data_IF_893429838273
#
_entry.id   IF_893429838273
#
_cell.length_a   1.000
_cell.length_b   1.000
_cell.length_c   1.000
_cell.angle_alpha   90.00
_cell.angle_beta   90.00
_cell.angle_gamma   90.00
#
_symmetry.space_group_name_H-M   'P 1'
#
loop_
_entity.id
_entity.type
_entity.pdbx_description
1 polymer ?
#
# COMPACT_ATOMS: atom_id res chain seq x y z
N UNK A 1 -19.15 0.56 -32.94
CA UNK A 1 -19.25 1.85 -32.32
C UNK A 1 -20.53 2.06 -30.89
N UNK A 2 -21.38 2.19 -31.86
CA UNK A 2 -22.89 2.47 -30.97
C UNK A 2 -23.11 1.34 -29.93
N UNK A 3 -23.09 -0.07 -30.53
CA UNK A 3 -23.44 -0.95 -29.28
C UNK A 3 -21.86 -1.47 -28.80
N UNK A 4 -20.61 -0.79 -28.81
CA UNK A 4 -19.88 -0.84 -27.94
C UNK A 4 -20.10 0.32 -26.86
N UNK A 5 -20.85 1.44 -27.33
CA UNK A 5 -20.97 2.70 -26.46
C UNK A 5 -22.44 2.44 -25.07
N UNK A 6 -23.23 1.43 -25.80
CA UNK A 6 -24.37 1.02 -25.10
C UNK A 6 -24.18 -0.14 -24.44
N UNK A 7 -23.27 -0.76 -24.59
CA UNK A 7 -22.33 -2.15 -23.38
C UNK A 7 -21.91 -1.21 -22.64
N UNK A 8 -21.13 -0.14 -22.89
CA UNK A 8 -20.52 0.33 -21.86
C UNK A 8 -21.13 1.43 -20.87
N UNK A 9 -22.22 1.89 -21.16
CA UNK A 9 -22.93 2.85 -20.65
C UNK A 9 -23.95 1.99 -19.64
N UNK A 10 -24.20 0.64 -20.02
CA UNK A 10 -24.85 -0.31 -19.42
C UNK A 10 -23.80 -0.34 -17.73
N UNK A 11 -22.74 -1.14 -18.24
CA UNK A 11 -21.90 -1.78 -17.29
C UNK A 11 -22.17 -0.60 -16.29
N UNK A 12 -21.95 0.84 -16.52
CA UNK A 12 -21.74 2.11 -15.49
C UNK A 12 -22.94 2.36 -14.97
N UNK A 13 -23.89 1.88 -15.47
CA UNK A 13 -25.32 2.24 -14.74
C UNK A 13 -25.68 1.17 -13.59
N UNK A 14 -25.07 -0.16 -13.60
CA UNK A 14 -25.41 -0.78 -12.81
C UNK A 14 -23.84 -1.10 -11.87
N UNK A 15 -23.09 0.06 -11.70
CA UNK A 15 -21.81 0.07 -11.17
C UNK A 15 -22.01 1.21 -10.11
N UNK A 16 -23.37 1.28 -9.78
CA UNK A 16 -23.75 2.17 -8.80
C UNK A 16 -23.61 2.26 -7.10
N UNK A 17 -22.49 1.43 -7.18
CA UNK A 17 -22.15 1.82 -5.24
C UNK A 17 -21.08 2.12 -5.31
N UNK A 18 -21.02 3.12 -4.69
CA UNK A 18 -19.98 4.05 -3.72
C UNK A 18 -19.25 3.18 -2.51
N UNK A 19 -18.26 2.82 -2.51
CA UNK A 19 -17.10 2.38 -1.01
C UNK A 19 -16.08 2.10 -1.10
N UNK A 20 -15.54 2.15 -0.15
CA UNK A 20 -13.71 1.79 0.25
C UNK A 20 -14.11 0.20 -0.68
N UNK A 21 -12.64 -0.10 -1.14
CA UNK A 21 -12.67 -1.45 -1.87
C UNK A 21 -11.04 -1.58 -1.41
N UNK A 22 -10.69 -3.45 -1.38
CA UNK A 22 -9.41 -3.34 -1.18
C UNK A 22 -9.25 -3.91 -2.64
N UNK A 23 -7.52 -3.37 -2.62
CA UNK A 23 -7.14 -3.44 -4.02
C UNK A 23 -5.76 -4.29 -3.91
N UNK A 24 -5.70 -5.66 -4.44
CA UNK A 24 -4.38 -6.26 -4.14
C UNK A 24 -3.56 -6.55 -5.09
N UNK A 25 -2.51 -6.07 -5.12
CA UNK A 25 -1.59 -6.37 -6.42
C UNK A 25 -0.46 -7.60 -6.40
N UNK A 26 -0.49 -8.49 -6.66
CA UNK A 26 0.16 -9.38 -6.86
C UNK A 26 1.11 -10.09 -7.95
N UNK A 27 1.85 -11.19 -8.36
CA UNK A 27 2.55 -11.61 -8.91
C UNK A 27 3.38 -11.39 -8.93
N UNK A 28 4.27 -11.95 -9.87
CA UNK A 28 5.82 -12.11 -10.03
C UNK A 28 6.60 -11.04 -11.10
N UNK A 29 5.65 -10.09 -11.78
CA UNK A 29 5.64 -9.36 -12.51
C UNK A 29 6.27 -8.35 -11.96
N UNK A 30 7.37 -7.11 -12.08
CA UNK A 30 7.34 -5.56 -11.54
C UNK A 30 6.55 -4.86 -12.01
N UNK A 31 5.85 -3.96 -11.13
CA UNK A 31 4.80 -3.05 -11.32
C UNK A 31 4.01 -2.85 -9.98
N UNK A 32 4.02 -4.16 -9.28
CA UNK A 32 2.87 -4.04 -7.83
C UNK A 32 3.61 -2.52 -6.85
N UNK A 33 4.39 -2.48 -6.48
CA UNK A 33 4.64 -0.91 -5.64
C UNK A 33 4.30 0.10 -5.99
N UNK A 34 5.05 0.32 -7.69
CA UNK A 34 5.16 1.34 -8.49
C UNK A 34 3.88 1.47 -8.85
N UNK A 35 2.80 0.77 -9.02
CA UNK A 35 1.22 0.98 -9.12
C UNK A 35 0.18 1.51 -8.31
N UNK A 36 0.99 0.57 -6.77
CA UNK A 36 0.38 1.34 -6.05
C UNK A 36 0.90 2.92 -5.28
N UNK A 37 2.17 3.80 -5.71
CA UNK A 37 2.41 4.42 -5.36
C UNK A 37 2.09 5.47 -6.34
N UNK A 38 1.60 5.24 -7.71
CA UNK A 38 0.71 5.51 -8.73
C UNK A 38 -0.62 5.79 -8.04
N UNK A 39 -1.66 5.46 -7.41
CA UNK A 39 -2.46 5.31 -6.66
C UNK A 39 -2.70 6.50 -5.87
N UNK A 40 -1.07 6.61 -4.62
CA UNK A 40 -0.72 7.47 -4.08
C UNK A 40 -0.88 8.92 -4.46
N UNK A 41 -0.19 8.94 -5.75
CA UNK A 41 -0.10 10.43 -6.37
C UNK A 41 -1.07 10.25 -6.86
N UNK A 42 -2.42 9.78 -7.13
CA UNK A 42 -3.44 10.46 -8.22
C UNK A 42 -4.17 10.79 -6.87
N UNK A 43 -4.65 10.23 -5.66
CA UNK A 43 -5.25 10.49 -4.24
C UNK A 43 -4.61 11.92 -3.68
N UNK A 44 -3.74 12.34 -3.59
CA UNK A 44 -2.81 13.38 -3.44
C UNK A 44 -3.43 14.58 -4.00
N UNK A 45 -3.45 14.33 -5.92
CA UNK A 45 -3.90 15.28 -6.97
C UNK A 45 -5.60 15.66 -6.79
N UNK A 46 -6.28 14.52 -5.14
CA UNK A 46 -7.62 14.93 -4.77
C UNK A 46 -7.79 15.75 -3.56
N UNK A 47 -6.69 16.14 -2.95
CA UNK A 47 -6.43 16.35 -1.58
C UNK A 47 -6.89 15.42 -0.64
N UNK A 48 -6.48 14.08 -0.92
CA UNK A 48 -7.44 13.05 -0.32
C UNK A 48 -6.16 12.66 0.56
N UNK A 49 -6.70 12.37 2.02
CA UNK A 49 -5.59 11.92 3.00
C UNK A 49 -5.07 10.51 2.80
N UNK A 50 -3.27 10.26 2.50
CA UNK A 50 -2.85 8.77 2.27
C UNK A 50 -1.98 8.28 3.46
N UNK A 51 -2.20 7.14 4.24
CA UNK A 51 -1.04 6.88 4.42
C UNK A 51 -0.17 5.46 3.96
N UNK A 52 0.18 5.26 4.12
CA UNK A 52 1.59 4.45 3.62
C UNK A 52 2.51 3.66 4.32
N UNK A 53 2.83 2.31 4.55
CA UNK A 53 3.06 1.39 5.44
C UNK A 53 3.98 0.25 4.62
N UNK A 54 4.83 0.23 4.98
CA UNK A 54 5.89 -0.63 3.74
C UNK A 54 6.26 -1.30 5.15
N UNK A 55 6.68 -2.70 4.45
CA UNK A 55 6.96 -4.24 5.47
C UNK A 55 7.76 -4.62 5.14
N UNK A 56 8.94 -3.98 4.22
CA UNK A 56 9.99 -4.76 3.58
C UNK A 56 11.13 -3.02 2.73
N UNK A 57 11.88 -3.01 3.69
CA UNK A 57 12.95 -1.72 2.60
C UNK A 57 13.85 -2.59 1.98
N UNK A 58 13.99 -2.33 1.08
CA UNK A 58 14.31 -1.78 0.18
C UNK A 58 16.18 -1.65 0.00
N UNK A 59 17.54 -2.56 0.02
CA UNK A 59 18.35 -2.20 -0.22
C UNK A 59 19.01 -0.48 -0.36
N UNK A 60 18.33 -0.32 -1.58
CA UNK A 60 18.76 1.29 -2.18
C UNK A 60 16.99 1.76 -2.03
N UNK A 61 16.97 2.87 -1.43
CA UNK A 61 15.41 3.68 -1.56
C UNK A 61 14.77 4.13 -3.33
N UNK A 62 13.85 3.55 -3.47
CA UNK A 62 13.14 4.27 -4.85
C UNK A 62 12.60 5.39 -4.73
N UNK A 63 12.34 5.70 -6.02
CA UNK A 63 12.56 6.97 -6.49
C UNK A 63 11.18 7.69 -5.42
N UNK A 64 10.25 6.79 -5.73
CA UNK A 64 9.32 7.04 -4.97
C UNK A 64 8.95 6.98 -3.47
N UNK A 65 9.70 6.12 -3.08
CA UNK A 65 9.97 6.75 -1.37
C UNK A 65 11.00 8.09 -1.22
N UNK A 66 11.73 8.08 -1.82
CA UNK A 66 12.50 9.60 -1.95
C UNK A 66 11.82 10.68 -2.36
N UNK A 67 11.14 10.41 -3.08
CA UNK A 67 9.52 11.70 -3.14
C UNK A 67 8.54 11.78 -1.66
N UNK A 68 8.22 10.87 -1.83
CA UNK A 68 7.42 11.04 -0.61
C UNK A 68 8.08 11.63 0.55
N UNK A 69 8.93 10.89 1.12
CA UNK A 69 9.70 11.43 2.12
C UNK A 69 10.02 13.02 2.50
N UNK A 70 10.56 13.24 1.02
CA UNK A 70 11.39 14.60 0.70
C UNK A 70 10.75 15.69 0.63
N UNK A 71 9.53 15.34 -0.36
CA UNK A 71 8.29 16.40 -1.10
C UNK A 71 7.28 16.13 -0.36
N UNK A 72 6.46 15.16 0.05
CA UNK A 72 4.96 15.10 0.79
C UNK A 72 5.23 15.20 1.73
N UNK A 73 5.02 15.83 2.67
CA UNK A 73 4.98 15.97 3.76
C UNK A 73 3.65 15.24 4.46
N UNK A 74 2.46 15.85 4.37
CA UNK A 74 1.22 15.08 4.49
C UNK A 74 0.92 14.00 4.12
N UNK A 75 1.86 13.15 3.57
CA UNK A 75 1.85 11.79 3.55
C UNK A 75 2.21 10.94 4.85
N UNK A 76 1.52 10.27 5.52
CA UNK A 76 1.76 9.51 6.71
C UNK A 76 2.87 8.61 6.19
N UNK A 77 4.02 8.39 5.98
CA UNK A 77 5.02 7.16 6.13
C UNK A 77 5.18 6.49 6.73
N UNK A 78 5.21 5.36 6.95
CA UNK A 78 5.85 4.55 7.65
C UNK A 78 6.47 3.38 7.24
N UNK A 79 7.93 3.19 7.75
CA UNK A 79 8.73 2.20 7.10
C UNK A 79 9.23 1.17 8.37
N UNK A 80 9.35 -0.17 8.26
CA UNK A 80 9.97 -1.34 9.12
C UNK A 80 11.05 -0.83 9.16
N UNK A 81 11.24 -0.54 10.20
CA UNK A 81 12.92 -0.24 10.91
C UNK A 81 13.65 -1.32 10.85
N UNK A 82 13.32 -2.21 10.88
CA UNK A 82 14.23 -3.86 10.65
C UNK A 82 14.20 -4.06 9.44
N UNK A 83 16.07 -3.55 9.26
CA UNK A 83 16.56 -4.19 7.12
C UNK A 83 16.17 -5.66 7.43
N UNK A 84 15.20 -5.84 6.96
CA UNK A 84 14.87 -7.46 6.54
C UNK A 84 16.06 -7.83 5.70
N UNK A 85 16.63 -8.76 6.03
CA UNK A 85 17.96 -9.31 5.12
C UNK A 85 18.15 -10.75 5.58
N UNK A 86 17.76 -11.42 4.16
CA UNK A 86 18.19 -13.02 3.78
C UNK A 86 19.14 -13.46 4.61
N UNK A 87 20.07 -12.81 5.18
CA UNK A 87 21.44 -13.02 5.26
C UNK A 87 21.62 -13.70 6.97
N UNK A 88 20.59 -12.78 7.84
CA UNK A 88 20.87 -13.08 9.19
C UNK A 88 19.28 -13.17 10.14
N UNK A 89 18.71 -14.07 10.33
CA UNK A 89 17.88 -14.58 10.89
C UNK A 89 17.38 -14.71 12.53
N UNK A 90 17.14 -13.71 12.59
CA UNK A 90 16.51 -13.65 14.31
C UNK A 90 15.10 -13.07 13.82
N UNK A 91 14.63 -14.37 14.17
CA UNK A 91 12.93 -14.42 13.82
C UNK A 91 11.94 -13.73 14.09
N UNK A 92 12.49 -13.74 15.88
CA UNK A 92 11.58 -13.38 16.97
C UNK A 92 11.84 -11.76 16.73
N UNK A 93 12.25 -10.71 16.17
CA UNK A 93 13.10 -9.61 16.01
C UNK A 93 12.23 -9.10 14.65
N UNK A 94 12.38 -10.30 13.86
CA UNK A 94 11.42 -9.95 12.62
C UNK A 94 9.74 -9.90 12.61
N UNK A 95 9.48 -10.93 13.61
CA UNK A 95 8.14 -10.80 14.12
C UNK A 95 7.83 -9.96 14.75
N UNK A 96 8.69 -9.52 15.82
CA UNK A 96 8.16 -7.80 16.36
C UNK A 96 8.45 -6.62 15.88
N UNK A 97 8.90 -7.11 15.01
CA UNK A 97 8.93 -5.65 13.98
C UNK A 97 8.13 -5.75 13.09
N UNK A 98 7.51 -6.95 12.60
CA UNK A 98 6.31 -7.03 11.88
C UNK A 98 4.85 -6.34 12.92
N UNK A 99 4.81 -7.10 13.85
CA UNK A 99 3.78 -6.54 14.50
C UNK A 99 3.88 -5.23 15.09
N UNK A 100 5.09 -4.62 15.45
CA UNK A 100 4.80 -2.76 15.60
C UNK A 100 4.64 -2.35 14.59
N UNK A 101 4.93 -2.82 13.46
CA UNK A 101 4.51 -2.27 12.02
C UNK A 101 3.04 -2.19 11.63
N UNK A 102 2.58 -3.64 11.79
CA UNK A 102 0.84 -3.50 11.73
C UNK A 102 0.22 -2.61 12.53
N UNK A 103 0.35 -2.43 13.85
CA UNK A 103 -0.27 -1.04 14.96
C UNK A 103 0.11 -0.08 14.23
N UNK A 104 1.10 0.33 13.43
CA UNK A 104 0.63 1.49 12.60
C UNK A 104 -0.10 1.11 11.72
N UNK A 105 -0.50 0.34 11.19
CA UNK A 105 -1.32 -0.33 9.80
C UNK A 105 -2.86 0.05 10.29
N UNK A 106 -3.19 -0.48 11.29
CA UNK A 106 -4.28 -0.64 12.13
C UNK A 106 -4.96 0.62 12.67
N UNK A 107 -3.92 1.71 13.03
CA UNK A 107 -4.30 2.90 13.02
C UNK A 107 -4.54 3.49 12.14
N UNK A 108 -4.43 3.07 10.83
CA UNK A 108 -4.55 4.09 9.55
C UNK A 108 -5.75 3.50 8.61
N UNK A 109 -5.96 2.16 9.09
CA UNK A 109 -7.06 1.28 8.84
C UNK A 109 -7.89 1.78 9.27
N UNK A 110 -7.78 1.93 10.66
CA UNK A 110 -9.17 2.29 11.48
C UNK A 110 -9.72 3.84 11.88
N UNK A 111 -8.88 4.99 10.76
CA UNK A 111 -9.13 6.10 10.86
C UNK A 111 -9.86 6.37 9.69
N UNK A 112 -11.11 7.23 9.80
CA UNK A 112 -12.23 6.88 8.57
C UNK A 112 -11.61 8.27 7.71
N UNK A 113 -10.84 9.33 8.19
CA UNK A 113 -10.45 10.08 7.55
C UNK A 113 -9.02 9.93 6.79
N UNK A 114 -8.68 8.76 6.42
CA UNK A 114 -7.87 8.56 5.37
C UNK A 114 -8.77 7.74 4.17
N UNK A 115 -8.44 8.67 3.27
CA UNK A 115 -8.86 7.99 2.06
C UNK A 115 -8.47 6.79 0.98
N UNK A 116 -7.18 6.72 1.51
CA UNK A 116 -6.03 5.43 0.68
C UNK A 116 -5.31 5.24 1.60
N UNK A 117 -5.35 4.23 1.95
CA UNK A 117 -3.58 3.13 2.85
C UNK A 117 -3.55 2.10 2.05
N UNK A 118 -2.27 2.12 2.12
CA UNK A 118 -1.05 1.53 0.89
C UNK A 118 -0.65 0.42 1.93
N UNK A 119 -0.27 -0.79 1.91
CA UNK A 119 0.04 -1.62 2.31
C UNK A 119 1.19 -2.41 1.72
N UNK A 120 2.39 -1.75 1.64
CA UNK A 120 3.29 -2.33 0.61
C UNK A 120 3.93 -3.72 1.54
N UNK A 121 4.40 -5.09 0.74
CA UNK A 121 5.09 -5.97 0.98
C UNK A 121 4.26 -6.25 2.39
N UNK A 122 3.01 -5.84 2.52
CA UNK A 122 2.48 -6.87 3.60
C UNK A 122 2.74 -9.01 3.22
N UNK A 123 2.44 -9.42 2.00
CA UNK A 123 2.19 -10.44 1.71
C UNK A 123 3.48 -11.45 2.63
N UNK A 124 4.82 -10.65 2.11
CA UNK A 124 5.78 -11.50 3.04
C UNK A 124 5.58 -11.97 4.64
N UNK A 125 4.82 -10.67 4.96
CA UNK A 125 4.23 -10.75 6.35
C UNK A 125 3.45 -12.05 7.25
N UNK A 126 2.33 -12.17 5.66
CA UNK A 126 1.77 -13.13 6.19
C UNK A 126 2.31 -14.49 5.69
N UNK A 127 3.14 -14.26 4.37
CA UNK A 127 3.55 -16.11 3.78
C UNK A 127 4.46 -16.60 4.60
N UNK A 128 5.56 -15.48 5.27
CA UNK A 128 6.10 -16.12 6.40
C UNK A 128 5.92 -16.19 7.88
N UNK A 129 4.57 -16.65 8.12
CA UNK A 129 3.82 -16.28 9.75
C UNK A 129 4.64 -15.38 10.66
N UNK A 130 4.80 -14.09 9.84
CA UNK A 130 5.06 -12.83 10.77
C UNK A 130 4.12 -12.43 11.44
N UNK A 131 2.70 -12.11 10.49
CA UNK A 131 1.73 -12.08 10.84
C UNK A 131 0.45 -12.58 11.03
N UNK A 132 -0.37 -12.83 12.09
CA UNK A 132 -1.91 -13.58 11.70
C UNK A 132 -2.50 -13.07 11.43
#
# INVERSE_FOLDING_TARGET
>A
MQKQKANVDANIEAANIERGVLIVLTGNGKGKSSSAFGMVLRALGYDHKVGVVQFIKGAQLSGEELYLKNKLPDVDFYQMGTGFTWNTQDREADIEAAEKTWKVAEKMLADDSYNLVVLDELTYMIAYKYLE
#
